data_IF_592211678320
#
_entry.id   IF_592211678320
#
_cell.length_a   1.000
_cell.length_b   1.000
_cell.length_c   1.000
_cell.angle_alpha   90.00
_cell.angle_beta   90.00
_cell.angle_gamma   90.00
#
_symmetry.space_group_name_H-M   'P 1'
#
loop_
_entity.id
_entity.type
_entity.pdbx_description
1 polymer ?
#
# COMPACT_ATOMS: atom_id res chain seq x y z
N UNK A 1 -36.92 9.01 22.48
CA UNK A 1 -36.58 10.10 22.40
C UNK A 1 -35.99 10.66 20.89
N UNK A 2 -36.52 11.74 20.58
CA UNK A 2 -36.64 12.20 19.01
C UNK A 2 -35.53 12.91 18.53
N UNK A 3 -34.69 12.24 17.38
CA UNK A 3 -33.15 13.67 17.13
C UNK A 3 -34.20 14.74 16.97
N UNK A 4 -33.79 15.70 17.80
CA UNK A 4 -33.71 17.28 17.38
C UNK A 4 -32.90 17.50 16.08
N UNK A 5 -32.78 17.94 14.84
CA UNK A 5 -32.30 17.92 14.14
C UNK A 5 -32.82 19.75 13.57
N UNK A 6 -31.16 20.69 14.06
CA UNK A 6 -30.83 21.63 13.72
C UNK A 6 -31.17 22.13 12.74
N UNK A 7 -31.88 22.59 11.71
CA UNK A 7 -32.52 23.01 10.69
C UNK A 7 -31.95 24.73 9.78
N UNK A 8 -30.73 25.11 9.45
CA UNK A 8 -30.83 26.34 9.27
C UNK A 8 -31.14 26.03 7.36
N UNK A 9 -31.88 26.74 7.37
CA UNK A 9 -32.24 26.93 5.96
C UNK A 9 -32.78 25.60 4.94
N UNK A 10 -33.10 24.58 5.71
CA UNK A 10 -33.40 23.14 4.93
C UNK A 10 -32.73 22.34 4.42
N UNK A 11 -31.06 22.10 4.58
CA UNK A 11 -29.90 21.48 4.43
C UNK A 11 -29.51 21.07 5.86
N UNK A 12 -29.29 19.84 5.99
CA UNK A 12 -28.48 19.57 7.33
C UNK A 12 -27.16 19.71 7.11
N UNK A 13 -26.27 21.04 7.14
CA UNK A 13 -25.14 20.98 7.14
C UNK A 13 -24.11 20.55 8.44
N UNK A 14 -24.73 20.02 9.06
CA UNK A 14 -23.81 19.50 10.31
C UNK A 14 -24.63 18.63 10.87
N UNK A 15 -24.33 16.95 10.90
CA UNK A 15 -24.93 16.35 11.89
C UNK A 15 -24.04 16.37 13.97
N UNK A 16 -25.37 16.31 14.63
CA UNK A 16 -24.71 16.17 16.04
C UNK A 16 -24.61 14.93 16.57
N UNK A 17 -23.73 14.35 17.16
CA UNK A 17 -23.54 13.19 18.32
C UNK A 17 -24.43 13.37 19.14
N UNK A 18 -26.24 12.87 19.56
CA UNK A 18 -26.49 12.73 20.34
C UNK A 18 -26.19 12.03 22.05
N UNK A 19 -25.39 11.44 21.79
CA UNK A 19 -24.20 11.46 23.20
C UNK A 19 -23.36 12.17 23.81
N UNK A 20 -22.37 12.87 22.93
CA UNK A 20 -21.14 13.89 22.99
C UNK A 20 -21.61 15.27 22.91
N UNK A 21 -22.51 15.48 21.78
CA UNK A 21 -22.33 16.70 21.53
C UNK A 21 -21.51 17.52 20.57
N UNK A 22 -21.00 16.56 20.16
CA UNK A 22 -19.64 16.70 18.86
C UNK A 22 -20.57 17.24 17.21
N UNK A 23 -19.84 18.25 17.10
CA UNK A 23 -20.80 18.54 15.40
C UNK A 23 -20.04 17.87 14.23
N UNK A 24 -20.48 17.21 13.54
CA UNK A 24 -19.73 16.67 12.84
C UNK A 24 -19.92 17.11 11.01
N UNK A 25 -19.09 17.66 9.90
CA UNK A 25 -19.56 18.50 9.14
C UNK A 25 -20.32 17.07 7.70
N UNK A 26 -19.37 16.12 8.27
CA UNK A 26 -20.14 14.82 7.31
C UNK A 26 -19.53 13.85 8.62
N UNK A 27 -20.59 12.46 8.39
CA UNK A 27 -20.14 11.43 9.01
C UNK A 27 -19.27 10.96 7.50
N UNK A 28 -18.06 10.28 8.21
CA UNK A 28 -17.05 9.19 7.58
C UNK A 28 -18.36 8.32 6.37
N UNK A 29 -18.15 8.14 5.05
CA UNK A 29 -18.67 7.18 4.65
C UNK A 29 -17.99 6.14 5.11
N UNK A 30 -18.60 4.91 4.80
CA UNK A 30 -17.96 3.26 5.35
C UNK A 30 -17.03 3.34 4.35
N UNK A 31 -17.07 3.75 3.33
CA UNK A 31 -15.37 3.91 2.63
C UNK A 31 -14.39 4.52 2.71
N UNK A 32 -14.70 5.43 3.19
CA UNK A 32 -13.83 6.76 4.07
C UNK A 32 -13.11 5.34 5.03
N UNK A 33 -13.92 5.29 6.49
CA UNK A 33 -12.97 4.56 7.30
C UNK A 33 -12.89 3.49 6.85
N UNK A 34 -13.00 2.59 5.59
CA UNK A 34 -12.61 1.33 4.74
C UNK A 34 -11.24 1.39 5.05
N UNK A 35 -11.49 3.15 4.06
CA UNK A 35 -9.69 3.76 2.96
C UNK A 35 -8.45 4.31 4.58
N UNK A 36 -9.14 4.70 5.61
CA UNK A 36 -8.44 5.16 6.48
C UNK A 36 -8.32 3.77 7.46
N UNK A 37 -8.74 2.68 7.62
CA UNK A 37 -7.85 1.43 8.20
C UNK A 37 -6.67 1.36 7.40
N UNK A 38 -6.30 1.60 5.89
CA UNK A 38 -5.34 0.83 5.11
C UNK A 38 -4.06 2.81 5.31
N UNK A 39 -4.63 3.44 5.65
CA UNK A 39 -3.72 4.77 5.63
C UNK A 39 -3.31 4.79 6.74
N UNK A 40 -3.41 4.25 8.26
CA UNK A 40 -2.80 4.23 9.24
C UNK A 40 -1.90 3.51 9.90
N UNK A 41 -1.02 3.35 8.65
CA UNK A 41 0.64 2.97 9.63
C UNK A 41 2.04 3.38 9.86
N UNK A 42 2.12 3.28 10.90
CA UNK A 42 3.59 3.65 11.72
C UNK A 42 4.82 3.78 10.30
N UNK A 43 5.49 4.52 9.48
CA UNK A 43 6.58 4.24 8.78
C UNK A 43 7.22 3.11 9.48
N UNK A 44 7.37 1.95 9.32
CA UNK A 44 8.24 0.96 9.80
C UNK A 44 8.32 -0.13 8.42
N UNK A 45 10.06 -0.28 8.42
CA UNK A 45 10.53 -0.68 7.68
C UNK A 45 10.67 -2.70 7.83
N UNK A 46 10.09 -2.75 8.94
CA UNK A 46 10.33 -4.21 9.22
C UNK A 46 9.68 -4.90 8.11
N UNK A 47 8.56 -4.86 7.32
CA UNK A 47 7.71 -5.65 6.35
C UNK A 47 8.53 -5.37 4.97
N UNK A 48 9.47 -4.26 4.96
CA UNK A 48 11.03 -4.63 3.69
C UNK A 48 11.57 -5.69 3.90
N UNK A 49 12.20 -5.71 5.59
CA UNK A 49 13.47 -6.41 5.98
C UNK A 49 12.56 -8.11 5.97
N UNK A 50 11.52 -8.20 6.32
CA UNK A 50 11.12 -9.66 6.06
C UNK A 50 11.23 -10.05 4.42
N UNK A 51 9.96 -9.32 4.15
CA UNK A 51 10.72 -9.34 2.49
C UNK A 51 11.96 -9.87 1.62
N UNK A 52 13.15 -9.21 2.21
CA UNK A 52 14.41 -9.15 1.90
C UNK A 52 14.96 -10.34 2.35
N UNK A 53 14.41 -10.50 3.45
CA UNK A 53 14.80 -12.02 4.18
C UNK A 53 14.79 -13.05 3.07
N UNK A 54 12.87 -13.32 2.72
CA UNK A 54 12.55 -14.36 2.52
C UNK A 54 13.44 -14.08 0.82
N UNK A 55 13.17 -13.04 0.21
CA UNK A 55 14.12 -12.82 -0.95
C UNK A 55 15.21 -13.61 -1.09
N UNK A 56 16.48 -13.18 0.03
CA UNK A 56 17.87 -13.55 -0.06
C UNK A 56 17.70 -15.51 -0.21
N UNK A 57 16.81 -15.91 0.86
CA UNK A 57 16.24 -17.37 1.04
C UNK A 57 16.24 -18.34 -0.09
N UNK A 58 15.29 -17.58 -0.76
CA UNK A 58 14.75 -18.08 -2.36
C UNK A 58 16.06 -17.88 -3.39
N UNK A 59 16.96 -16.57 -2.87
CA UNK A 59 17.97 -16.24 -3.72
C UNK A 59 19.24 -17.42 -3.71
N UNK A 60 19.42 -17.98 -2.61
CA UNK A 60 20.20 -19.10 -1.82
C UNK A 60 19.70 -20.32 -2.06
N UNK A 61 18.29 -20.37 -1.87
CA UNK A 61 17.48 -21.70 -2.80
C UNK A 61 18.56 -21.90 -4.16
N UNK A 62 18.22 -20.85 -4.97
CA UNK A 62 18.55 -21.30 -6.50
C UNK A 62 20.27 -20.91 -6.43
N UNK A 63 20.93 -20.16 -6.11
CA UNK A 63 22.22 -20.45 -6.24
C UNK A 63 23.13 -21.97 -5.32
N UNK A 64 22.25 -22.94 -4.52
CA UNK A 64 22.60 -23.91 -3.89
C UNK A 64 22.63 -25.12 -5.18
N UNK A 65 21.04 -24.78 -5.71
CA UNK A 65 20.63 -25.78 -6.66
C UNK A 65 21.24 -25.79 -7.69
N UNK A 66 21.70 -23.90 -8.28
CA UNK A 66 22.81 -24.52 -9.64
C UNK A 66 24.12 -24.96 -9.26
N UNK A 67 24.25 -24.81 -8.09
CA UNK A 67 26.00 -25.18 -7.25
C UNK A 67 25.38 -26.79 -7.29
N UNK A 68 24.54 -27.37 -7.90
CA UNK A 68 23.92 -29.18 -7.81
C UNK A 68 23.95 -29.59 -6.44
N UNK A 69 24.34 -28.60 -5.32
CA UNK A 69 24.23 -29.13 -3.72
C UNK A 69 22.81 -29.31 -3.36
N UNK A 70 21.49 -28.83 -4.28
CA UNK A 70 20.73 -29.35 -3.97
C UNK A 70 19.61 -29.92 -5.22
N UNK A 71 18.67 -30.56 -5.10
CA UNK A 71 18.14 -31.09 -6.28
C UNK A 71 17.54 -29.91 -7.62
N UNK A 72 18.14 -30.67 -8.50
CA UNK A 72 17.30 -29.50 -9.62
C UNK A 72 15.97 -29.23 -9.59
N UNK A 73 14.98 -29.92 -8.53
CA UNK A 73 13.59 -29.67 -9.13
C UNK A 73 13.49 -27.64 -8.30
N UNK A 74 14.28 -27.89 -7.06
CA UNK A 74 14.09 -26.89 -6.61
C UNK A 74 15.09 -25.49 -7.52
N UNK A 75 15.29 -25.45 -8.10
CA UNK A 75 16.06 -24.67 -9.31
C UNK A 75 15.15 -23.60 -9.37
N UNK A 76 14.37 -24.07 -10.04
CA UNK A 76 12.62 -23.21 -10.37
C UNK A 76 12.18 -22.60 -9.40
N UNK A 77 12.33 -23.39 -8.41
CA UNK A 77 11.69 -22.83 -6.72
C UNK A 77 12.01 -21.05 -6.38
N UNK A 78 13.80 -21.45 -6.67
CA UNK A 78 14.64 -20.41 -6.20
C UNK A 78 14.42 -19.11 -6.84
N UNK A 79 14.56 -19.45 -8.33
CA UNK A 79 14.44 -18.48 -9.22
C UNK A 79 13.07 -17.47 -9.50
N UNK A 80 11.55 -18.56 -9.49
CA UNK A 80 10.16 -17.82 -9.33
C UNK A 80 10.32 -16.91 -7.45
N UNK A 81 10.83 -17.41 -6.74
CA UNK A 81 10.10 -16.84 -5.49
C UNK A 81 11.36 -15.76 -5.60
N UNK A 82 12.81 -15.91 -6.10
CA UNK A 82 13.50 -14.81 -5.55
C UNK A 82 13.56 -13.53 -6.78
N UNK A 83 12.89 -14.04 -7.91
CA UNK A 83 12.07 -13.17 -8.75
C UNK A 83 10.96 -11.95 -8.26
N UNK A 84 9.82 -12.90 -7.58
CA UNK A 84 8.92 -12.74 -6.90
C UNK A 84 8.66 -11.74 -5.56
N UNK A 85 9.35 -12.25 -4.85
CA UNK A 85 9.59 -11.60 -3.73
C UNK A 85 10.57 -10.32 -3.63
N UNK A 86 11.18 -10.12 -4.47
CA UNK A 86 12.26 -9.33 -5.30
C UNK A 86 11.40 -8.18 -5.78
N UNK A 87 10.32 -8.14 -6.79
CA UNK A 87 9.41 -7.76 -6.92
C UNK A 87 8.70 -6.70 -5.78
N UNK A 88 8.31 -7.83 -5.09
CA UNK A 88 7.34 -6.98 -4.01
C UNK A 88 7.75 -6.08 -2.76
N UNK A 89 9.25 -6.47 -2.46
CA UNK A 89 10.51 -6.01 -2.02
C UNK A 89 10.45 -4.72 -2.62
N UNK A 90 10.49 -4.37 -3.88
CA UNK A 90 11.28 -3.25 -4.90
C UNK A 90 9.74 -2.08 -4.05
N UNK A 91 8.55 -2.88 -4.22
CA UNK A 91 7.06 -1.57 -4.52
C UNK A 91 7.10 -1.55 -2.81
N UNK A 92 7.53 -2.17 -1.88
CA UNK A 92 7.92 -2.28 -0.29
C UNK A 92 8.38 -1.12 -0.24
N UNK A 93 9.25 -0.85 -0.97
CA UNK A 93 10.33 0.31 -0.56
C UNK A 93 10.33 1.37 -1.04
N UNK A 94 9.63 1.29 -2.63
CA UNK A 94 9.35 2.81 -2.97
C UNK A 94 7.80 3.08 -2.01
N UNK A 95 6.90 2.17 -1.57
CA UNK A 95 6.03 2.74 -0.66
C UNK A 95 6.58 3.67 0.55
N UNK A 96 7.68 2.82 1.10
CA UNK A 96 7.96 3.28 2.10
C UNK A 96 9.18 4.61 1.80
N UNK A 97 9.66 4.49 0.85
CA UNK A 97 10.52 5.74 0.44
C UNK A 97 9.51 6.95 0.46
N UNK A 98 8.82 7.10 0.29
CA UNK A 98 7.61 8.26 -0.23
C UNK A 98 6.89 8.76 1.05
N UNK A 99 6.56 7.55 1.71
CA UNK A 99 5.84 7.76 3.29
C UNK A 99 7.18 8.19 4.02
N UNK A 100 7.76 7.85 3.98
CA UNK A 100 9.35 8.46 5.05
C UNK A 100 9.45 9.69 4.97
N UNK A 101 9.89 10.51 3.09
CA UNK A 101 10.35 11.63 2.74
C UNK A 101 9.07 12.53 3.30
N UNK A 102 7.68 12.18 2.93
CA UNK A 102 6.48 12.72 3.05
C UNK A 102 6.41 13.42 4.67
N UNK A 103 7.05 12.29 5.41
CA UNK A 103 7.17 12.84 6.85
C UNK A 103 8.26 13.73 7.44
N UNK A 104 9.43 13.00 6.64
CA UNK A 104 10.29 13.80 7.06
C UNK A 104 10.27 15.81 6.52
N UNK A 105 9.75 15.93 5.55
CA UNK A 105 9.39 16.96 5.29
C UNK A 105 7.86 17.78 5.37
N UNK A 106 7.08 17.00 6.58
CA UNK A 106 6.00 17.40 6.78
C UNK A 106 4.73 17.22 5.61
N UNK A 107 4.83 16.73 4.89
CA UNK A 107 4.43 17.26 3.68
C UNK A 107 2.64 15.89 3.48
N UNK A 108 1.68 15.93 2.99
CA UNK A 108 1.03 15.32 3.12
C UNK A 108 1.50 14.31 1.96
N UNK A 109 1.27 12.86 1.73
CA UNK A 109 1.86 11.93 1.10
C UNK A 109 1.14 12.10 -0.27
N UNK A 110 0.14 12.09 -0.74
CA UNK A 110 -0.86 12.14 -1.28
C UNK A 110 -0.49 13.12 -2.47
N UNK A 111 0.41 13.81 -2.13
CA UNK A 111 1.17 15.12 -3.27
C UNK A 111 2.10 14.18 -4.20
N UNK A 112 3.17 13.69 -3.43
CA UNK A 112 3.89 12.75 -4.29
C UNK A 112 3.47 11.60 -4.87
N UNK A 113 2.25 10.84 -4.31
CA UNK A 113 1.44 9.68 -4.93
C UNK A 113 1.26 10.34 -6.14
N UNK A 114 0.17 11.82 -6.32
CA UNK A 114 0.08 11.64 -7.27
C UNK A 114 0.84 12.27 -8.24
N UNK A 115 2.02 13.05 -8.16
CA UNK A 115 3.44 13.08 -8.96
C UNK A 115 3.77 11.94 -9.58
N UNK A 116 3.80 10.78 -8.63
CA UNK A 116 4.39 9.36 -9.61
C UNK A 116 3.20 8.82 -9.93
N UNK A 117 1.81 9.07 -9.90
CA UNK A 117 0.79 9.24 -11.32
C UNK A 117 0.62 9.92 -12.12
N UNK A 118 1.22 11.57 -12.58
CA UNK A 118 1.46 12.08 -13.33
C UNK A 118 2.93 11.13 -14.06
N UNK A 119 3.83 10.93 -13.19
CA UNK A 119 5.10 10.80 -13.89
C UNK A 119 5.16 9.17 -15.05
N UNK A 120 3.98 8.35 -14.50
CA UNK A 120 3.52 6.86 -15.20
C UNK A 120 2.90 7.84 -16.12
N UNK A 121 2.11 8.63 -16.36
CA UNK A 121 0.98 8.77 -17.53
C UNK A 121 1.70 9.14 -18.95
N UNK A 122 2.93 10.44 -18.05
CA UNK A 122 3.57 10.77 -19.03
C UNK A 122 4.49 9.95 -20.04
N UNK A 123 5.13 8.83 -19.23
CA UNK A 123 5.86 7.73 -20.26
C UNK A 123 5.14 7.35 -20.58
N UNK A 124 3.84 7.15 -20.56
CA UNK A 124 3.04 5.82 -21.06
C UNK A 124 2.68 6.84 -22.34
N UNK A 125 2.78 8.54 -22.52
CA UNK A 125 2.33 8.78 -23.81
C UNK A 125 3.90 9.33 -24.51
N UNK A 126 4.42 9.30 -23.88
CA UNK A 126 6.36 9.40 -24.48
C UNK A 126 6.89 8.03 -25.17
N UNK A 127 6.47 6.94 -24.48
CA UNK A 127 7.19 5.49 -24.75
C UNK A 127 6.25 4.51 -24.18
N UNK A 128 5.82 4.00 -25.71
CA UNK A 128 5.14 3.19 -25.68
C UNK A 128 5.95 1.68 -24.82
N UNK A 129 7.62 1.46 -25.45
CA UNK A 129 7.80 0.55 -25.36
C UNK A 129 7.78 -0.05 -23.53
N UNK A 130 7.88 1.33 -22.75
CA UNK A 130 8.07 1.57 -21.10
C UNK A 130 6.41 1.09 -20.89
N UNK A 131 5.64 1.28 -21.86
CA UNK A 131 4.23 0.76 -21.50
C UNK A 131 3.70 -0.42 -20.57
N UNK A 132 4.29 -1.87 -20.68
CA UNK A 132 4.39 -3.32 -20.10
C UNK A 132 4.97 -2.93 -18.56
N UNK A 133 5.95 -2.14 -18.64
CA UNK A 133 6.77 -1.85 -17.03
C UNK A 133 5.69 -1.25 -16.31
N UNK A 134 5.35 -0.13 -17.11
CA UNK A 134 4.88 0.89 -16.01
C UNK A 134 3.72 0.12 -15.48
N UNK A 135 2.76 -0.60 -15.91
CA UNK A 135 1.34 -1.35 -15.97
C UNK A 135 1.60 -2.20 -14.50
N UNK A 136 3.03 -2.90 -14.83
CA UNK A 136 3.57 -4.57 -14.32
C UNK A 136 3.45 -3.22 -12.78
N UNK A 137 4.23 -2.52 -12.45
CA UNK A 137 4.71 -1.45 -11.48
C UNK A 137 3.35 -1.23 -11.08
N UNK A 138 2.11 -0.43 -11.59
CA UNK A 138 0.99 -0.41 -10.65
C UNK A 138 0.40 -1.26 -10.56
N UNK A 139 0.25 -2.10 -10.99
CA UNK A 139 -0.10 -3.52 -10.47
C UNK A 139 0.11 -3.95 -8.96
N UNK A 140 1.82 -4.17 -9.42
CA UNK A 140 2.37 -4.74 -8.13
C UNK A 140 2.02 -3.39 -6.88
N UNK A 141 2.20 -2.36 -7.02
CA UNK A 141 1.77 -1.58 -6.20
C UNK A 141 0.26 -1.60 -5.27
N UNK A 142 -0.87 -1.83 -6.50
CA UNK A 142 -2.13 -1.87 -5.98
C UNK A 142 -1.93 -3.42 -5.07
N UNK A 143 -1.64 -4.26 -5.36
CA UNK A 143 -1.45 -5.56 -4.71
C UNK A 143 -0.88 -5.85 -3.85
N UNK A 144 0.05 -4.92 -3.52
CA UNK A 144 0.56 -4.55 -2.18
C UNK A 144 -0.24 -3.69 -1.06
N UNK A 145 -1.12 -3.10 -1.86
CA UNK A 145 -2.13 -2.31 -0.58
C UNK A 145 -3.09 -2.95 -0.76
N UNK A 146 -3.61 -3.50 -1.24
CA UNK A 146 -4.32 -4.96 -0.92
C UNK A 146 -3.87 -5.57 0.30
N UNK A 147 -2.61 -6.65 0.34
CA UNK A 147 -1.97 -7.38 1.14
C UNK A 147 -1.81 -6.30 2.28
N UNK A 148 -1.17 -5.80 2.27
CA UNK A 148 -1.39 -4.67 3.41
C UNK A 148 -2.16 -4.32 4.31
N UNK A 149 -3.19 -4.05 3.59
CA UNK A 149 -4.70 -3.51 4.29
C UNK A 149 -5.55 -4.70 4.85
N UNK A 150 -5.14 -6.04 4.31
CA UNK A 150 -5.73 -7.65 4.75
C UNK A 150 -5.16 -7.46 6.43
N UNK A 151 -3.73 -7.31 5.97
CA UNK A 151 -3.04 -8.36 7.59
C UNK A 151 -3.14 -7.22 8.30
N UNK A 152 -3.27 -5.29 8.05
CA UNK A 152 -4.02 -4.66 9.02
C UNK A 152 -5.38 -4.85 9.70
N UNK A 153 -6.49 -5.21 8.69
CA UNK A 153 -8.03 -6.18 9.41
C UNK A 153 -7.59 -7.26 10.07
N UNK A 154 -6.71 -8.47 9.82
CA UNK A 154 -6.20 -9.29 10.91
C UNK A 154 -6.00 -8.75 12.02
N UNK A 155 -5.23 -8.15 12.15
CA UNK A 155 -4.46 -7.67 13.40
C UNK A 155 -5.65 -6.69 14.31
N UNK A 156 -6.28 -6.34 13.72
CA UNK A 156 -7.64 -5.85 14.81
C UNK A 156 -9.15 -6.40 15.00
N UNK A 157 -8.63 -7.90 14.88
CA UNK A 157 -9.87 -8.95 14.80
C UNK A 157 -9.31 -9.86 15.80
N UNK A 158 -8.13 -9.87 16.07
CA UNK A 158 -7.45 -10.30 17.44
C UNK A 158 -7.28 -9.68 18.82
#
# INVERSE_FOLDING_TARGET
>A
MVPRVITYYGQPTKSICPFCGATFARFPSEVRQFLQRFSQKSVSFDAFKRIALVTVGFGLIWLLATMEILPSEMEALGIFGSIIFSAFGLAEFFYQTIEFIAKQLSHNSSYYWSATTLIAILILYVRDDLTRYVVMASFLMIVRWILAGFAVARSHSQ
#
